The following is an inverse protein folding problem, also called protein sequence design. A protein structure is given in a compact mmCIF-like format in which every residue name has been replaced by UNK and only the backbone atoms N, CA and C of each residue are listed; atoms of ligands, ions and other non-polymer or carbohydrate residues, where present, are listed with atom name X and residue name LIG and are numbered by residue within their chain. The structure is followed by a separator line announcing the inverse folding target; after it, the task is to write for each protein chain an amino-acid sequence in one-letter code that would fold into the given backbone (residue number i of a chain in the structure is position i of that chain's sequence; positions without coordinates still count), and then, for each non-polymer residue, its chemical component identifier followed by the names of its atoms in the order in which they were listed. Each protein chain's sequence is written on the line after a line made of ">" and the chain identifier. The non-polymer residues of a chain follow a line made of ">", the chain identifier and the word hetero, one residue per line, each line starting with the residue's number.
data_IF_577559466455
#
_entry.id   IF_577559466455
#
_cell.length_a   1.000
_cell.length_b   1.000
_cell.length_c   1.000
_cell.angle_alpha   90.00
_cell.angle_beta   90.00
_cell.angle_gamma   90.00
#
_symmetry.space_group_name_H-M   'P 1'
#
loop_
_entity.id
_entity.type
_entity.pdbx_description
1 polymer ?
#
# COMPACT_ATOMS: atom_id res chain seq x y z
N UNK A 1 13.01 -6.40 11.39
CA UNK A 1 12.43 -5.09 10.94
C UNK A 1 11.77 -4.89 9.84
N UNK A 2 10.47 -4.40 9.58
CA UNK A 2 9.93 -4.38 8.49
C UNK A 2 10.47 -3.41 7.37
N UNK A 3 10.41 -4.08 5.68
CA UNK A 3 10.07 -3.29 5.28
C UNK A 3 9.62 -2.19 4.25
N UNK A 4 8.09 -2.54 5.28
CA UNK A 4 6.93 -1.70 4.53
C UNK A 4 6.80 -0.50 6.04
N UNK A 5 6.66 0.88 5.17
CA UNK A 5 7.12 1.78 6.48
C UNK A 5 6.10 2.22 7.06
N UNK A 6 5.33 2.88 7.69
CA UNK A 6 3.92 3.35 8.03
C UNK A 6 4.33 4.75 7.47
N UNK A 7 3.19 5.19 6.63
CA UNK A 7 2.42 6.92 6.43
C UNK A 7 1.23 6.82 7.22
N UNK A 8 0.98 8.74 7.19
CA UNK A 8 0.13 9.03 7.73
C UNK A 8 -0.60 10.06 6.86
N UNK A 9 -1.72 10.36 7.11
CA UNK A 9 -2.29 12.00 6.86
C UNK A 9 -1.20 12.95 6.23
N UNK A 10 -0.34 13.30 7.36
CA UNK A 10 0.62 14.29 7.24
C UNK A 10 1.99 14.00 6.27
N UNK A 11 2.39 12.54 5.97
CA UNK A 11 3.47 12.01 5.39
C UNK A 11 2.73 11.73 3.91
N UNK A 12 1.93 11.28 3.44
CA UNK A 12 1.17 10.57 2.50
C UNK A 12 1.74 11.44 1.55
N UNK A 13 1.66 13.41 1.45
CA UNK A 13 2.21 14.16 0.34
C UNK A 13 3.94 13.47 -0.17
N UNK A 14 4.45 13.74 1.03
CA UNK A 14 6.14 13.55 0.82
C UNK A 14 6.36 11.95 0.67
N UNK A 15 5.58 11.25 1.15
CA UNK A 15 5.93 9.32 1.55
C UNK A 15 5.67 8.83 0.29
N UNK A 16 4.20 9.11 -0.54
CA UNK A 16 3.55 8.54 -1.71
C UNK A 16 3.72 9.38 -2.93
N UNK A 17 3.13 10.82 -2.96
CA UNK A 17 2.79 11.61 -3.87
C UNK A 17 3.88 11.78 -4.60
N UNK A 18 5.07 12.39 -3.80
CA UNK A 18 6.19 13.21 -4.49
C UNK A 18 7.40 12.03 -4.75
N UNK A 19 6.72 10.86 -4.39
CA UNK A 19 8.14 9.64 -4.74
C UNK A 19 8.51 9.47 -5.83
N UNK A 20 9.76 9.23 -6.17
CA UNK A 20 10.34 8.98 -8.12
C UNK A 20 10.11 7.65 -8.22
N UNK A 21 9.82 6.57 -7.03
CA UNK A 21 9.29 5.47 -7.25
C UNK A 21 8.02 5.12 -7.50
N UNK A 22 7.80 3.91 -8.27
CA UNK A 22 6.23 3.68 -7.81
C UNK A 22 6.33 3.18 -6.44
N UNK A 23 4.56 3.40 -5.59
CA UNK A 23 4.63 3.16 -4.35
C UNK A 23 3.20 2.45 -4.15
N UNK A 24 3.47 0.97 -3.23
CA UNK A 24 1.93 0.31 -3.13
C UNK A 24 1.83 0.48 -1.56
N UNK A 25 0.51 0.93 -1.46
CA UNK A 25 0.39 1.07 -0.40
C UNK A 25 -0.46 0.36 0.34
N UNK A 26 -0.99 -0.01 1.45
CA UNK A 26 -1.84 -0.98 2.20
C UNK A 26 -2.73 -0.39 3.36
N UNK A 27 -3.75 0.09 2.93
CA UNK A 27 -4.70 0.73 3.92
C UNK A 27 -5.17 -0.66 4.93
N UNK A 28 -4.74 -0.43 5.98
CA UNK A 28 -5.40 -1.25 6.94
C UNK A 28 -5.97 -1.03 8.68
N UNK A 29 -6.41 -1.65 9.24
CA UNK A 29 -6.85 -1.43 10.45
C UNK A 29 -6.79 -2.96 11.34
N UNK A 30 -6.28 -2.76 12.94
CA UNK A 30 -5.38 -3.89 13.35
C UNK A 30 -7.29 -5.06 13.86
N UNK A 31 -8.46 -3.86 13.40
CA UNK A 31 -9.80 -5.03 13.85
C UNK A 31 -9.72 -6.43 12.43
N UNK A 32 -9.21 -5.54 11.53
CA UNK A 32 -9.16 -6.57 10.05
C UNK A 32 -8.50 -7.37 10.14
N UNK A 33 -9.39 -8.72 9.91
CA UNK A 33 -9.24 -9.82 9.85
C UNK A 33 -8.54 -10.03 8.36
N UNK A 34 -8.78 -9.62 7.19
CA UNK A 34 -8.38 -9.95 5.93
C UNK A 34 -6.54 -8.94 5.73
N UNK A 35 -6.75 -7.47 6.67
CA UNK A 35 -5.80 -7.23 6.46
C UNK A 35 -4.46 -8.01 7.01
N UNK A 36 -4.35 -8.79 8.51
CA UNK A 36 -3.84 -9.50 8.83
C UNK A 36 -3.37 -11.07 7.54
N UNK A 37 -3.99 -11.10 6.68
CA UNK A 37 -3.61 -12.32 6.02
C UNK A 37 -3.25 -11.93 5.07
N UNK A 38 -2.91 -9.94 4.05
CA UNK A 38 -2.31 -9.85 3.37
C UNK A 38 -1.32 -9.34 3.91
N UNK A 39 -1.17 -8.96 5.08
CA UNK A 39 0.37 -8.28 5.77
C UNK A 39 1.60 -9.00 5.19
N UNK A 40 1.72 -10.31 6.00
CA UNK A 40 2.59 -11.34 5.52
C UNK A 40 2.96 -11.10 3.69
N UNK A 41 2.62 -10.91 2.77
CA UNK A 41 2.75 -11.21 1.57
C UNK A 41 3.24 -9.75 1.00
N UNK A 42 2.72 -8.88 1.73
CA UNK A 42 3.36 -7.76 1.21
C UNK A 42 4.51 -7.48 2.01
N UNK A 43 5.01 -7.71 2.94
CA UNK A 43 6.40 -7.96 3.78
C UNK A 43 7.20 -8.36 2.65
N UNK A 44 6.72 -9.88 2.47
CA UNK A 44 7.51 -10.47 1.41
C UNK A 44 7.82 -9.72 0.11
N UNK A 45 7.19 -9.01 -0.42
CA UNK A 45 7.41 -8.67 -1.64
C UNK A 45 8.12 -7.27 -1.55
N UNK A 46 7.86 -6.69 -0.62
CA UNK A 46 9.42 -5.16 -0.28
C UNK A 46 10.45 -5.83 0.36
N UNK A 47 10.12 -7.24 0.98
CA UNK A 47 11.98 -7.56 0.95
C UNK A 47 12.80 -7.90 -0.31
N UNK A 48 11.45 -8.07 -1.08
CA UNK A 48 12.30 -8.49 -2.66
C UNK A 48 12.37 -7.56 -3.30
N UNK A 49 11.35 -7.12 -3.42
CA UNK A 49 11.19 -5.57 -4.74
C UNK A 49 11.56 -4.40 -4.31
N UNK A 50 11.37 -4.06 -3.03
CA UNK A 50 12.14 -2.92 -2.23
C UNK A 50 12.67 -1.63 -2.88
N UNK A 51 14.08 -2.62 -3.80
CA UNK A 51 14.90 -1.42 -4.60
C UNK A 51 13.99 -0.88 -5.68
N UNK A 52 13.21 -1.38 -6.40
CA UNK A 52 11.85 -1.13 -7.55
C UNK A 52 11.07 -0.40 -7.15
N UNK A 53 10.47 -0.46 -5.70
CA UNK A 53 9.14 -0.42 -5.36
C UNK A 53 9.05 -0.11 -3.91
N UNK A 54 8.62 1.07 -3.71
CA UNK A 54 8.34 1.60 -2.50
C UNK A 54 7.18 1.06 -1.92
N UNK A 55 6.99 0.24 -0.69
CA UNK A 55 5.84 -0.06 0.20
C UNK A 55 5.83 0.25 1.29
N UNK A 56 4.31 0.95 1.16
CA UNK A 56 4.16 1.65 2.73
C UNK A 56 2.43 1.06 3.46
N UNK A 57 2.45 1.30 4.33
CA UNK A 57 1.23 1.20 5.09
C UNK A 57 0.66 2.41 5.78
N UNK A 58 -1.17 1.93 5.62
CA UNK A 58 -1.34 3.39 6.56
C UNK A 58 -2.56 2.86 7.33
N UNK A 59 -2.39 3.35 8.92
CA UNK A 59 -3.43 2.63 9.81
C UNK A 59 -4.95 3.63 9.46
N UNK A 60 -5.95 3.06 8.96
CA UNK A 60 -6.92 4.17 8.82
C UNK A 60 -7.81 4.27 9.80
N UNK A 61 -7.44 3.74 11.68
CA UNK A 61 -7.73 4.08 12.58
C UNK A 61 -7.66 5.32 12.84
N UNK A 62 -6.46 5.64 12.58
CA UNK A 62 -5.47 6.89 13.42
C UNK A 62 -5.28 7.92 12.15
N UNK A 63 -5.35 7.73 10.88
CA UNK A 63 -5.33 8.31 9.31
C UNK A 63 -6.74 8.79 8.78
N UNK A 64 -7.73 9.11 9.14
CA UNK A 64 -8.87 8.92 7.84
C UNK A 64 -8.87 9.99 7.17
N UNK A 65 -8.37 11.13 6.42
CA UNK A 65 -8.09 12.73 5.95
C UNK A 65 -7.44 11.16 4.40
N UNK A 66 -6.58 10.75 4.57
CA UNK A 66 -6.25 10.08 2.80
C UNK A 66 -7.21 9.07 2.54
N UNK A 67 -7.91 8.07 3.32
CA UNK A 67 -8.23 6.74 2.94
C UNK A 67 -9.86 7.53 2.62
N UNK A 68 -10.35 8.67 3.01
CA UNK A 68 -12.04 9.43 2.54
C UNK A 68 -10.86 9.71 1.18
N UNK A 69 -10.18 10.92 1.15
CA UNK A 69 -9.82 10.64 -0.69
C UNK A 69 -9.84 10.34 -1.48
N UNK A 70 -9.03 8.97 -1.13
CA UNK A 70 -8.30 8.12 -2.37
C UNK A 70 -9.92 6.97 -2.41
N UNK A 71 -10.88 7.19 -2.07
CA UNK A 71 -11.99 6.40 -2.39
C UNK A 71 -11.45 4.97 -1.47
N UNK A 72 -11.40 4.70 -0.33
CA UNK A 72 -11.08 3.62 0.14
C UNK A 72 -12.28 3.67 1.07
N UNK A 73 -12.86 2.13 0.57
CA UNK A 73 -14.39 1.92 1.53
C UNK A 73 -14.03 0.70 1.79
N UNK A 74 -13.34 -0.06 2.23
CA UNK A 74 -12.98 -0.84 2.81
C UNK A 74 -11.56 -1.81 2.57
N UNK A 75 -11.59 -3.00 3.78
CA UNK A 75 -10.10 -2.98 3.93
C UNK A 75 -9.75 -4.71 4.02
N UNK A 76 -8.60 -5.08 3.47
CA UNK A 76 -7.45 -4.27 3.00
C UNK A 76 -7.89 -3.52 1.82
N UNK A 77 -6.85 -1.99 1.38
CA UNK A 77 -7.18 -1.43 -0.01
C UNK A 77 -5.89 -1.40 0.34
N UNK A 78 -5.38 -2.25 -1.30
CA UNK A 78 -4.41 -2.14 -2.11
C UNK A 78 -3.81 -0.93 -3.11
N UNK A 79 -3.41 -0.45 -2.86
CA UNK A 79 -3.28 0.85 -4.28
C UNK A 79 -2.08 1.27 -5.02
N UNK A 80 -1.59 1.37 -5.83
CA UNK A 80 -0.33 1.63 -6.10
C UNK A 80 -0.41 3.25 -7.12
N UNK A 81 0.47 4.16 -6.80
CA UNK A 81 0.51 5.38 -6.63
C UNK A 81 1.90 5.36 -8.00
N UNK A 82 1.92 6.19 -9.12
CA UNK A 82 3.09 6.34 -9.93
C UNK A 82 3.48 7.67 -10.17
N UNK A 83 4.41 8.44 -10.12
CA UNK A 83 4.36 9.86 -10.32
C UNK A 83 3.09 10.95 -9.45
N UNK A 84 2.61 10.68 -8.80
CA UNK A 84 1.79 11.70 -7.86
C UNK A 84 0.36 10.87 -7.90
N UNK A 85 0.35 9.61 -9.23
CA UNK A 85 -1.56 9.42 -9.91
C UNK A 85 -1.43 7.83 -9.03
N UNK A 86 -2.82 7.72 -8.56
CA UNK A 86 -3.35 6.42 -8.61
C UNK A 86 -3.72 5.55 -9.93
N UNK A 87 -3.07 4.51 -10.10
CA UNK A 87 -2.83 3.68 -11.49
C UNK A 87 -3.57 2.42 -11.19
N UNK A 88 -3.43 1.41 -10.09
CA UNK A 88 -4.28 0.30 -9.68
C UNK A 88 -4.84 0.56 -7.99
N UNK A 89 -6.01 -0.59 -8.00
CA UNK A 89 -6.69 -0.18 -7.11
C UNK A 89 -7.18 -1.47 -6.37
N UNK A 90 -6.87 -2.54 -5.62
CA UNK A 90 -7.30 -4.11 -4.98
C UNK A 90 -8.19 -3.28 -4.17
N UNK A 91 -9.62 -3.93 -4.39
CA UNK A 91 -10.45 -3.99 -3.05
C UNK A 91 -10.55 -5.66 -2.26
N UNK A 92 -9.94 -5.68 -0.73
CA UNK A 92 -9.87 -7.29 -0.02
C UNK A 92 -8.78 -8.01 -0.48
N UNK A 93 -8.38 -8.77 0.11
CA UNK A 93 -7.21 -9.30 0.55
C UNK A 93 -6.82 -10.28 -0.86
N UNK A 94 -6.02 -9.83 -1.32
CA UNK A 94 -5.88 -10.73 -2.72
C UNK A 94 -4.46 -11.72 -2.97
N UNK A 95 -3.97 -12.75 -2.83
CA UNK A 95 -3.14 -13.45 -3.52
C UNK A 95 -1.82 -12.87 -4.08
N UNK A 96 -0.67 -13.41 -3.42
CA UNK A 96 0.78 -12.76 -3.77
C UNK A 96 0.73 -12.72 -5.26
N UNK A 97 0.34 -13.78 -5.95
CA UNK A 97 0.60 -13.30 -7.53
C UNK A 97 -0.08 -12.46 -8.16
N UNK A 98 -1.51 -11.53 -7.75
CA UNK A 98 -2.02 -10.63 -7.99
C UNK A 98 -1.51 -9.45 -7.53
N UNK A 99 -0.78 -9.51 -6.65
CA UNK A 99 -0.32 -8.21 -5.79
C UNK A 99 1.20 -8.20 -6.92
N UNK A 100 2.05 -9.51 -7.03
CA UNK A 100 3.23 -9.12 -7.80
C UNK A 100 2.76 -8.64 -9.04
N UNK A 101 1.95 -8.80 -9.81
CA UNK A 101 1.38 -8.72 -11.16
C UNK A 101 1.31 -7.10 -11.29
N UNK A 102 0.61 -6.83 -10.23
CA UNK A 102 0.41 -4.85 -10.01
C UNK A 102 1.78 -4.12 -10.09
N UNK A 103 2.88 -4.98 -9.67
CA UNK A 103 4.04 -4.04 -10.00
C UNK A 103 4.67 -4.27 -10.54
N UNK A 104 4.34 -5.79 -11.14
CA UNK A 104 5.89 -6.16 -12.53
C UNK A 104 6.42 -5.47 -13.53
N UNK A 105 5.38 -4.30 -14.24
CA UNK A 105 5.77 -3.51 -15.00
C UNK A 105 6.65 -3.06 -14.52
N UNK A 106 7.06 -2.64 -13.18
CA UNK A 106 7.86 -1.37 -12.80
C UNK A 106 9.37 -1.82 -12.49
N UNK A 107 9.41 -3.39 -12.35
CA UNK A 107 10.16 -4.19 -11.69
C UNK A 107 11.60 -4.63 -12.96
#
# INVERSE_FOLDING_TARGET
>A
MSTVNEVTDATFDEGVLKSDKPVLVDYWADWCGPCKQVAPIIEELATTHGDKVTFVKMDTNTNPVTPANNHVLGLPTIQVYVGGELVKAFKGAKPKSVLLKAIEEYL
#
